data_IF_704019550603
#
_entry.id   IF_704019550603
#
_cell.length_a   1.000
_cell.length_b   1.000
_cell.length_c   1.000
_cell.angle_alpha   90.00
_cell.angle_beta   90.00
_cell.angle_gamma   90.00
#
_symmetry.space_group_name_H-M   'P 1'
#
loop_
_entity.id
_entity.type
_entity.pdbx_description
1 polymer ?
#
# COMPACT_ATOMS: atom_id res chain seq x y z
N UNK A 1 -40.98 23.63 -43.59
CA UNK A 1 -41.70 25.23 -43.24
C UNK A 1 -41.57 25.34 -42.07
N UNK A 2 -40.89 26.43 -41.52
CA UNK A 2 -40.80 26.81 -40.81
C UNK A 2 -41.67 26.64 -39.54
N UNK A 3 -40.71 26.57 -38.13
CA UNK A 3 -39.63 27.61 -38.15
C UNK A 3 -40.25 28.85 -37.09
N UNK A 4 -39.83 29.17 -36.04
CA UNK A 4 -40.41 30.17 -34.54
C UNK A 4 -40.76 28.70 -33.67
N UNK A 5 -40.10 29.21 -32.49
CA UNK A 5 -39.53 30.66 -31.81
C UNK A 5 -38.43 29.45 -30.66
N UNK A 6 -37.44 30.02 -30.41
CA UNK A 6 -36.43 30.43 -29.33
C UNK A 6 -36.65 31.54 -28.35
N UNK A 7 -37.52 31.98 -27.42
CA UNK A 7 -36.99 32.28 -26.41
C UNK A 7 -37.62 32.34 -25.12
N UNK A 8 -37.02 31.71 -23.60
CA UNK A 8 -37.47 31.55 -22.43
C UNK A 8 -36.31 31.05 -21.54
N UNK A 9 -35.30 30.67 -21.96
CA UNK A 9 -34.02 29.90 -21.10
C UNK A 9 -33.15 30.85 -21.00
N UNK A 10 -32.99 32.46 -20.34
CA UNK A 10 -32.02 33.12 -20.22
C UNK A 10 -32.67 34.13 -18.96
N UNK A 11 -34.00 33.97 -17.97
CA UNK A 11 -33.80 34.52 -16.93
C UNK A 11 -34.21 34.04 -15.83
N UNK A 12 -32.92 32.68 -15.55
CA UNK A 12 -32.75 32.34 -14.26
C UNK A 12 -31.40 32.67 -13.34
N UNK A 13 -30.61 33.15 -14.20
CA UNK A 13 -29.06 33.81 -13.49
C UNK A 13 -29.79 35.46 -13.55
N UNK A 14 -29.93 36.09 -12.01
CA UNK A 14 -30.03 37.50 -11.52
C UNK A 14 -31.17 37.32 -10.58
N UNK A 15 -30.22 36.52 -9.30
CA UNK A 15 -30.87 37.04 -7.94
C UNK A 15 -30.18 36.46 -7.17
N UNK A 16 -29.81 36.87 -5.44
CA UNK A 16 -28.98 36.47 -4.34
C UNK A 16 -27.18 36.72 -4.45
N UNK A 17 -26.87 37.99 -4.53
CA UNK A 17 -25.68 38.95 -3.87
C UNK A 17 -25.84 39.74 -3.02
N UNK A 18 -24.94 40.00 -2.15
CA UNK A 18 -24.90 40.94 -0.87
C UNK A 18 -26.29 41.32 0.46
N UNK A 19 -25.90 40.89 1.16
CA UNK A 19 -25.52 41.25 2.56
C UNK A 19 -25.01 40.43 3.29
N UNK A 20 -23.35 40.68 3.98
CA UNK A 20 -22.83 42.09 4.46
C UNK A 20 -23.43 42.09 5.80
N UNK A 21 -22.82 42.15 7.24
CA UNK A 21 -21.24 41.76 7.37
C UNK A 21 -21.43 41.42 9.21
N UNK A 22 -20.34 41.08 9.60
CA UNK A 22 -19.34 41.87 10.53
C UNK A 22 -18.31 40.52 11.47
N UNK A 23 -17.18 40.66 11.14
CA UNK A 23 -16.15 40.47 11.95
C UNK A 23 -15.62 39.52 12.78
N UNK A 24 -14.53 39.20 13.46
CA UNK A 24 -13.59 39.11 12.35
C UNK A 24 -12.01 37.80 12.89
N UNK A 25 -10.80 37.73 11.93
CA UNK A 25 -10.06 37.29 11.97
C UNK A 25 -9.41 36.95 12.96
N UNK A 26 -8.80 35.48 13.15
CA UNK A 26 -7.47 35.30 13.88
C UNK A 26 -6.66 34.62 12.83
N UNK A 27 -5.84 34.89 12.49
CA UNK A 27 -4.49 33.92 11.82
C UNK A 27 -3.87 33.49 12.93
N UNK A 28 -2.95 32.34 13.29
CA UNK A 28 -1.91 32.06 14.25
C UNK A 28 -1.18 30.80 13.51
N UNK A 29 -0.31 30.85 12.94
CA UNK A 29 0.84 29.74 12.94
C UNK A 29 1.51 29.93 14.27
N UNK A 30 1.74 27.95 14.58
CA UNK A 30 1.94 28.68 15.91
C UNK A 30 3.85 27.36 15.54
N UNK A 31 4.79 27.97 16.23
CA UNK A 31 6.08 27.76 16.08
C UNK A 31 6.73 27.86 17.21
N UNK A 32 6.62 27.40 18.34
CA UNK A 32 7.34 27.41 19.37
C UNK A 32 7.94 26.69 20.52
N UNK A 33 8.86 27.27 20.94
CA UNK A 33 10.20 26.09 21.12
C UNK A 33 10.12 26.12 22.97
N UNK A 34 10.01 25.59 23.86
CA UNK A 34 10.49 25.98 25.60
C UNK A 34 9.82 24.61 26.01
N UNK A 35 10.25 24.15 27.04
CA UNK A 35 10.99 24.34 27.98
C UNK A 35 10.71 25.13 29.42
N UNK A 36 10.02 24.65 30.51
CA UNK A 36 10.44 23.88 31.56
C UNK A 36 9.11 23.47 32.13
N UNK A 37 8.90 22.46 33.18
CA UNK A 37 10.73 21.80 34.16
C UNK A 37 9.46 20.94 35.06
N UNK A 38 10.10 20.53 36.21
CA UNK A 38 9.72 19.90 37.71
C UNK A 38 8.74 18.87 38.16
N UNK A 39 9.24 17.69 38.24
CA UNK A 39 9.71 18.00 39.74
C UNK A 39 9.86 16.04 39.70
N UNK A 40 11.07 15.48 40.36
CA UNK A 40 11.58 14.23 40.66
C UNK A 40 12.00 14.44 42.08
N UNK A 41 10.91 13.43 42.95
CA UNK A 41 11.33 13.15 44.47
C UNK A 41 11.57 11.38 44.66
N UNK A 42 12.48 11.77 45.30
CA UNK A 42 13.04 9.98 45.56
C UNK A 42 12.36 8.99 46.38
N UNK A 43 12.63 7.54 45.91
CA UNK A 43 12.28 6.60 46.63
C UNK A 43 13.11 5.39 46.66
N UNK A 44 13.80 5.83 47.60
CA UNK A 44 14.73 4.16 47.99
C UNK A 44 14.19 3.27 48.77
N UNK A 45 14.77 2.26 48.62
CA UNK A 45 14.74 0.87 50.06
C UNK A 45 14.44 -0.12 49.19
N UNK A 46 16.06 -1.58 50.11
CA UNK A 46 16.10 -2.71 50.28
C UNK A 46 15.90 -3.63 49.44
N UNK A 47 16.99 -4.21 49.46
CA UNK A 47 17.21 -5.41 49.35
C UNK A 47 16.86 -6.67 50.46
N UNK A 48 16.41 -7.79 50.20
CA UNK A 48 17.10 -8.57 51.26
C UNK A 48 17.27 -10.24 51.00
N UNK A 49 18.18 -10.82 51.10
CA UNK A 49 18.96 -12.42 50.84
C UNK A 49 17.58 -13.22 51.69
N UNK A 50 17.82 -14.79 50.89
CA UNK A 50 17.71 -15.82 51.42
C UNK A 50 17.97 -16.81 51.01
N UNK A 51 19.28 -17.43 51.42
CA UNK A 51 19.23 -18.81 50.55
C UNK A 51 18.83 -20.00 51.77
N UNK A 52 18.58 -21.53 50.82
CA UNK A 52 18.15 -22.36 51.93
C UNK A 52 18.99 -23.64 51.16
N UNK A 53 19.89 -24.63 51.01
CA UNK A 53 20.09 -25.55 50.79
C UNK A 53 19.33 -26.74 51.22
N UNK A 54 18.99 -28.14 51.27
CA UNK A 54 19.00 -29.38 52.29
C UNK A 54 19.14 -30.31 51.37
N UNK A 55 19.73 -31.28 51.15
CA UNK A 55 20.88 -32.60 50.74
C UNK A 55 19.88 -33.65 51.34
N UNK A 56 20.41 -34.74 50.41
CA UNK A 56 19.56 -36.26 50.11
C UNK A 56 20.35 -36.83 49.34
N UNK A 57 21.04 -38.17 49.22
CA UNK A 57 20.71 -39.07 47.74
C UNK A 57 21.27 -40.61 48.76
N UNK A 58 20.56 -41.68 47.92
CA UNK A 58 21.21 -42.95 47.71
C UNK A 58 20.38 -43.49 46.78
N UNK A 59 21.36 -44.57 45.82
CA UNK A 59 21.14 -45.77 45.43
C UNK A 59 19.92 -46.79 45.36
N UNK A 60 19.31 -47.96 44.71
CA UNK A 60 20.26 -48.22 44.19
C UNK A 60 19.21 -48.94 42.68
N UNK A 61 19.48 -50.03 41.79
CA UNK A 61 18.59 -51.20 41.01
C UNK A 61 18.73 -51.90 40.00
N UNK A 62 19.56 -51.74 39.00
CA UNK A 62 19.98 -52.76 37.96
C UNK A 62 19.04 -53.78 36.95
N UNK A 63 18.96 -53.57 35.65
CA UNK A 63 18.80 -54.87 34.94
C UNK A 63 18.83 -54.60 33.56
N UNK A 64 19.07 -55.54 33.04
CA UNK A 64 19.70 -55.88 31.39
C UNK A 64 18.31 -56.68 30.37
N UNK A 65 18.52 -55.47 29.03
CA UNK A 65 18.69 -56.47 28.01
C UNK A 65 19.01 -56.00 26.59
N UNK A 66 19.22 -56.65 25.79
CA UNK A 66 20.34 -56.60 24.17
C UNK A 66 18.98 -56.05 22.94
N UNK A 67 19.33 -55.54 22.07
CA UNK A 67 19.75 -56.39 20.77
C UNK A 67 19.42 -54.86 19.90
N UNK A 68 21.04 -55.06 19.12
CA UNK A 68 20.47 -54.67 17.52
C UNK A 68 20.43 -53.56 16.99
N UNK A 69 21.88 -52.88 16.62
CA UNK A 69 22.28 -51.93 15.52
C UNK A 69 21.36 -52.18 14.40
N UNK A 70 20.75 -50.91 13.68
CA UNK A 70 21.41 -51.23 12.16
C UNK A 70 21.43 -49.70 11.78
N UNK A 71 23.14 -49.62 11.35
CA UNK A 71 23.69 -48.55 10.91
C UNK A 71 23.04 -46.98 10.97
N UNK A 72 23.69 -46.18 11.72
CA UNK A 72 23.24 -44.57 11.44
C UNK A 72 23.22 -44.18 10.33
N UNK A 73 22.43 -44.08 9.39
CA UNK A 73 22.38 -42.98 7.76
C UNK A 73 22.45 -42.14 8.64
N UNK A 74 23.18 -40.55 8.04
CA UNK A 74 23.35 -39.61 8.82
C UNK A 74 21.93 -38.66 8.27
N UNK A 75 21.16 -38.30 9.14
CA UNK A 75 20.03 -37.44 9.08
C UNK A 75 19.60 -36.47 7.84
N UNK A 76 18.89 -36.90 6.76
CA UNK A 76 18.87 -36.14 5.67
C UNK A 76 18.41 -34.99 5.95
N UNK A 77 19.08 -34.03 5.96
CA UNK A 77 18.86 -32.31 6.30
C UNK A 77 17.51 -31.84 5.15
N UNK A 78 16.25 -31.86 5.94
CA UNK A 78 15.41 -31.39 5.50
C UNK A 78 15.70 -30.07 5.36
N UNK A 79 16.14 -29.84 4.11
CA UNK A 79 16.28 -27.97 3.07
C UNK A 79 15.03 -27.87 3.53
N UNK A 80 14.78 -26.84 4.85
CA UNK A 80 13.31 -26.14 4.70
C UNK A 80 13.53 -25.60 3.46
N UNK A 81 12.47 -25.34 2.69
CA UNK A 81 12.56 -24.73 1.32
C UNK A 81 11.53 -23.99 2.64
N UNK A 82 12.33 -22.42 2.27
CA UNK A 82 11.34 -21.34 2.53
C UNK A 82 10.47 -20.84 1.81
N UNK A 83 8.89 -20.71 2.23
CA UNK A 83 7.72 -20.89 1.13
C UNK A 83 8.31 -19.75 0.79
N UNK A 84 7.72 -19.17 -0.45
CA UNK A 84 8.11 -17.69 -1.13
C UNK A 84 7.52 -16.83 0.01
N UNK A 85 5.86 -16.68 0.73
CA UNK A 85 4.78 -16.28 1.69
C UNK A 85 5.60 -15.99 2.78
N UNK A 86 6.50 -16.83 3.67
CA UNK A 86 6.96 -16.92 4.56
C UNK A 86 8.21 -15.95 4.27
N UNK A 87 9.13 -15.85 3.12
CA UNK A 87 10.20 -14.30 3.11
C UNK A 87 9.66 -13.49 3.02
N UNK A 88 8.36 -13.32 2.06
CA UNK A 88 7.43 -12.18 2.01
C UNK A 88 7.50 -11.81 3.61
N UNK A 89 6.30 -12.63 4.38
CA UNK A 89 5.98 -12.08 5.42
C UNK A 89 7.13 -11.71 6.98
N UNK A 90 8.23 -12.41 6.56
CA UNK A 90 9.77 -12.12 7.32
C UNK A 90 10.05 -10.95 6.94
N UNK A 91 10.19 -10.49 5.67
CA UNK A 91 10.84 -9.10 5.54
C UNK A 91 9.61 -8.15 5.78
N UNK A 92 8.39 -8.00 5.38
CA UNK A 92 8.20 -6.54 6.37
C UNK A 92 7.24 -6.96 7.63
N UNK A 93 7.53 -8.36 8.15
CA UNK A 93 7.83 -7.99 10.00
C UNK A 93 9.16 -7.31 9.73
N UNK A 94 10.41 -7.55 9.44
CA UNK A 94 11.68 -7.11 9.89
C UNK A 94 11.45 -5.66 9.68
N UNK A 95 11.28 -5.15 8.46
CA UNK A 95 10.91 -3.69 8.16
C UNK A 95 10.48 -2.59 9.11
N UNK A 96 11.25 -2.16 10.20
CA UNK A 96 10.84 -1.23 10.94
C UNK A 96 10.58 0.06 10.26
N UNK A 97 9.02 0.49 11.41
CA UNK A 97 8.34 1.86 11.25
C UNK A 97 9.03 2.69 11.71
N UNK A 98 9.71 3.31 11.15
CA UNK A 98 10.20 4.72 10.99
C UNK A 98 9.01 6.03 10.47
N UNK A 99 8.86 6.87 11.90
CA UNK A 99 8.54 7.60 11.64
C UNK A 99 8.32 8.80 10.66
N UNK A 100 7.06 9.81 11.22
CA UNK A 100 6.79 10.78 9.77
C UNK A 100 8.21 11.28 9.32
N UNK A 101 8.20 12.11 10.65
CA UNK A 101 9.98 12.98 10.34
C UNK A 101 11.26 12.34 9.36
N UNK A 102 11.23 10.90 10.07
CA UNK A 102 12.55 10.45 9.64
C UNK A 102 12.00 9.61 7.30
N UNK A 103 10.53 9.35 7.57
CA UNK A 103 10.10 9.45 5.96
C UNK A 103 10.34 10.52 5.36
N UNK A 104 10.18 12.12 5.93
CA UNK A 104 10.10 13.18 5.11
C UNK A 104 11.34 13.77 4.87
N UNK A 105 12.72 12.78 4.94
CA UNK A 105 14.17 12.76 4.69
C UNK A 105 14.41 11.35 3.81
N UNK A 106 13.89 10.84 3.08
CA UNK A 106 13.53 10.09 2.61
C UNK A 106 14.00 10.30 0.84
N UNK A 107 15.23 9.57 0.35
CA UNK A 107 15.14 9.51 -0.97
C UNK A 107 14.19 9.38 -2.13
N UNK A 108 12.44 8.61 -1.49
CA UNK A 108 11.49 8.71 -2.34
C UNK A 108 10.51 9.07 -1.84
N UNK A 109 10.46 10.24 -1.16
CA UNK A 109 9.44 10.76 -0.30
C UNK A 109 8.25 11.17 -1.13
N UNK A 110 8.82 11.98 -2.40
CA UNK A 110 7.57 12.14 -2.89
C UNK A 110 7.08 11.19 -4.10
N UNK A 111 7.90 9.74 -4.68
CA UNK A 111 7.61 8.77 -4.67
C UNK A 111 6.52 8.08 -4.06
N UNK A 112 6.56 8.10 -2.51
CA UNK A 112 5.78 7.70 -1.26
C UNK A 112 4.29 7.99 -1.77
N UNK A 113 4.59 9.40 -1.51
CA UNK A 113 3.59 10.77 -1.47
C UNK A 113 2.55 10.18 -3.01
N UNK A 114 3.33 9.87 -4.22
CA UNK A 114 2.71 10.03 -5.38
C UNK A 114 1.96 8.83 -5.15
N UNK A 115 2.24 7.30 -4.93
CA UNK A 115 1.78 6.42 -4.68
C UNK A 115 0.51 6.64 -4.31
N UNK A 116 0.57 6.51 -2.63
CA UNK A 116 -0.73 7.30 -1.63
C UNK A 116 -1.59 8.31 -2.64
N UNK A 117 -1.48 9.20 -3.36
CA UNK A 117 -2.11 9.87 -4.21
C UNK A 117 -3.09 8.86 -4.75
N UNK A 118 -2.52 8.35 -5.72
CA UNK A 118 -2.82 7.42 -6.75
C UNK A 118 -3.96 6.55 -6.21
N UNK A 119 -3.58 5.89 -4.82
CA UNK A 119 -4.60 4.82 -4.67
C UNK A 119 -5.38 5.60 -3.78
N UNK A 120 -5.22 6.97 -3.38
CA UNK A 120 -6.59 7.74 -2.69
C UNK A 120 -7.58 8.54 -3.84
N UNK A 121 -7.33 8.39 -4.55
CA UNK A 121 -7.96 9.01 -6.25
C UNK A 121 -8.69 7.50 -6.40
N UNK A 122 -7.81 6.07 -7.03
CA UNK A 122 -8.50 5.10 -7.61
C UNK A 122 -9.29 4.74 -6.18
N UNK A 123 -9.34 4.96 -4.98
CA UNK A 123 -10.25 4.52 -3.62
C UNK A 123 -11.74 5.44 -3.43
N UNK A 124 -11.23 6.67 -3.88
CA UNK A 124 -12.66 7.32 -3.76
C UNK A 124 -13.25 7.42 -4.65
N UNK A 125 -12.62 7.26 -6.37
CA UNK A 125 -13.46 6.76 -7.49
C UNK A 125 -15.09 5.89 -6.91
N UNK A 126 -13.92 4.72 -6.54
CA UNK A 126 -14.92 3.07 -6.50
C UNK A 126 -15.89 3.33 -5.14
N UNK A 127 -15.43 4.20 -4.47
CA UNK A 127 -16.07 4.53 -3.03
C UNK A 127 -17.43 5.48 -3.65
N UNK A 128 -17.53 6.21 -4.53
CA UNK A 128 -18.18 7.04 -4.77
C UNK A 128 -19.04 6.30 -5.97
N UNK A 129 -18.71 5.46 -7.30
CA UNK A 129 -19.09 4.28 -7.71
C UNK A 129 -20.49 3.60 -6.62
N UNK A 130 -20.14 3.09 -5.75
CA UNK A 130 -20.74 1.87 -4.68
C UNK A 130 -21.34 3.13 -4.37
N UNK A 131 -20.98 4.50 -3.74
CA UNK A 131 -21.99 5.12 -2.78
C UNK A 131 -23.35 5.48 -4.20
N UNK A 132 -23.66 5.93 -4.89
CA UNK A 132 -24.65 5.76 -5.83
C UNK A 132 -25.58 4.77 -5.65
N UNK A 133 -25.53 3.65 -5.10
CA UNK A 133 -26.21 2.79 -4.97
C UNK A 133 -26.47 2.31 -3.21
N UNK A 134 -25.63 2.20 -2.67
CA UNK A 134 -25.32 1.72 -1.22
C UNK A 134 -24.76 3.13 -0.38
N UNK A 135 -25.52 3.51 0.74
CA UNK A 135 -24.34 4.56 1.65
C UNK A 135 -23.16 3.55 2.94
N UNK A 136 -23.79 2.24 3.47
CA UNK A 136 -23.00 1.28 4.40
C UNK A 136 -22.32 0.13 3.58
N UNK A 137 -21.16 0.84 3.07
CA UNK A 137 -19.68 0.19 2.45
C UNK A 137 -19.50 -0.56 3.17
N UNK A 138 -19.58 -2.02 2.68
CA UNK A 138 -17.89 -3.16 3.41
C UNK A 138 -16.95 -3.16 2.57
N UNK A 139 -15.51 -3.51 3.29
CA UNK A 139 -14.87 -3.37 2.48
C UNK A 139 -13.79 -4.16 2.62
N UNK A 140 -12.79 -5.05 2.25
CA UNK A 140 -11.85 -6.09 1.95
C UNK A 140 -10.92 -5.12 1.51
N UNK A 141 -9.68 -5.27 2.34
CA UNK A 141 -8.24 -4.73 2.05
C UNK A 141 -7.24 -5.94 2.26
N UNK A 142 -6.91 -6.27 1.13
CA UNK A 142 -6.22 -7.87 0.91
C UNK A 142 -4.61 -7.61 0.69
N UNK A 143 -3.35 -7.98 1.49
CA UNK A 143 -2.70 -7.43 2.01
C UNK A 143 -2.28 -5.75 2.55
N UNK A 144 -3.01 -5.68 3.37
CA UNK A 144 -3.25 -4.43 4.54
C UNK A 144 -2.09 -3.73 4.82
N UNK A 145 -1.32 -4.20 4.93
CA UNK A 145 0.24 -4.07 5.82
C UNK A 145 0.08 -3.49 6.66
N UNK A 146 0.52 -2.29 6.60
CA UNK A 146 0.76 -1.83 8.17
C UNK A 146 0.29 -0.31 8.51
N UNK A 147 -1.57 -0.77 7.50
CA UNK A 147 -2.60 -0.12 7.43
C UNK A 147 -2.69 1.31 6.73
N UNK A 148 -1.99 1.67 5.86
CA UNK A 148 -1.28 2.63 5.06
C UNK A 148 -2.52 3.15 4.55
N UNK A 149 -3.45 2.31 4.44
CA UNK A 149 -4.99 3.11 3.13
C UNK A 149 -6.33 3.29 4.61
N UNK A 150 -5.85 3.07 5.97
CA UNK A 150 -6.85 3.20 7.31
C UNK A 150 -7.58 4.69 6.90
N UNK A 151 -6.39 5.57 6.82
CA UNK A 151 -7.05 6.99 7.01
C UNK A 151 -7.60 7.46 5.43
N UNK A 152 -7.52 6.42 4.62
CA UNK A 152 -8.71 6.14 3.16
C UNK A 152 -9.93 6.07 3.00
N UNK A 153 -9.51 4.92 3.77
CA UNK A 153 -11.09 4.22 4.46
C UNK A 153 -11.76 5.22 5.36
N UNK A 154 -11.19 6.15 6.39
CA UNK A 154 -11.87 6.82 7.13
C UNK A 154 -12.62 8.24 6.92
N UNK A 155 -11.77 8.57 5.65
CA UNK A 155 -11.95 9.73 4.90
C UNK A 155 -13.07 9.23 3.96
N UNK A 156 -13.27 8.14 2.93
CA UNK A 156 -14.01 7.68 2.25
C UNK A 156 -15.41 7.01 3.04
N UNK A 157 -15.55 7.06 4.50
CA UNK A 157 -16.70 7.02 4.94
C UNK A 157 -17.80 5.50 5.33
N UNK A 158 -16.87 4.94 4.94
CA UNK A 158 -17.00 3.32 5.08
C UNK A 158 -17.70 3.09 6.22
N UNK A 159 -18.24 1.79 6.12
CA UNK A 159 -19.16 1.28 7.24
C UNK A 159 -18.14 0.10 7.99
N UNK A 160 -17.93 -1.21 7.41
CA UNK A 160 -17.11 -1.72 7.92
C UNK A 160 -16.26 -2.03 7.28
N UNK A 161 -14.80 -2.34 7.37
CA UNK A 161 -12.93 -2.92 7.14
C UNK A 161 -12.73 -4.26 7.37
N UNK A 162 -12.25 -5.17 6.68
CA UNK A 162 -11.95 -6.14 6.35
C UNK A 162 -10.45 -6.03 6.28
N UNK A 163 -9.41 -5.73 7.28
CA UNK A 163 -7.89 -6.11 6.87
C UNK A 163 -7.31 -7.37 6.85
N UNK A 164 -6.49 -7.68 6.04
CA UNK A 164 -5.82 -9.36 6.14
C UNK A 164 -4.43 -8.80 5.49
N UNK A 165 -3.73 -9.37 6.13
CA UNK A 165 -2.23 -9.73 5.68
C UNK A 165 -1.60 -11.12 5.64
N UNK A 166 -0.25 -11.23 5.44
CA UNK A 166 0.55 -12.82 5.60
C UNK A 166 1.33 -12.30 6.61
N UNK A 167 1.72 -11.37 7.05
CA UNK A 167 2.75 -10.97 8.52
C UNK A 167 1.74 -10.00 9.56
N UNK A 168 2.00 -11.17 10.08
CA UNK A 168 1.34 -10.67 11.43
C UNK A 168 1.70 -9.85 12.24
N UNK A 169 2.69 -9.19 12.13
CA UNK A 169 3.43 -8.07 12.91
C UNK A 169 2.92 -6.62 12.30
N UNK A 170 2.44 -6.95 10.63
CA UNK A 170 2.27 -5.77 9.74
C UNK A 170 0.47 -5.71 10.13
N UNK A 171 -0.30 -6.73 10.73
CA UNK A 171 -1.54 -6.82 10.85
C UNK A 171 -1.75 -6.13 12.39
N UNK A 172 -0.80 -6.41 13.05
CA UNK A 172 -0.74 -5.79 14.75
C UNK A 172 -0.29 -4.57 15.05
N UNK A 173 0.26 -4.10 13.54
CA UNK A 173 0.55 -2.51 13.74
C UNK A 173 -0.25 -1.50 13.32
N UNK A 174 -0.80 -2.41 11.84
CA UNK A 174 -2.73 -1.99 11.19
C UNK A 174 -3.80 -1.91 12.59
N UNK A 175 -3.45 -3.12 13.34
CA UNK A 175 -4.96 -2.85 14.38
C UNK A 175 -4.68 -1.82 15.41
N UNK A 176 -3.26 -1.45 15.53
CA UNK A 176 -2.94 -0.71 16.81
C UNK A 176 -3.58 0.96 16.38
N UNK A 177 -2.95 0.92 14.99
CA UNK A 177 -3.11 2.07 13.97
C UNK A 177 -4.81 2.99 13.93
N UNK A 178 -5.17 1.68 14.04
CA UNK A 178 -6.97 1.32 13.88
C UNK A 178 -7.25 1.97 14.92
N UNK A 179 -6.93 1.75 16.18
CA UNK A 179 -7.25 1.98 17.20
C UNK A 179 -7.12 3.02 17.66
N UNK A 180 -5.97 3.65 17.59
CA UNK A 180 -5.41 4.98 17.69
C UNK A 180 -6.30 6.34 17.30
N UNK A 181 -6.50 5.44 15.92
CA UNK A 181 -7.37 6.47 15.12
C UNK A 181 -8.78 6.78 15.91
N UNK A 182 -9.38 5.39 16.57
CA UNK A 182 -10.28 5.60 16.82
C UNK A 182 -10.80 6.36 18.53
N UNK A 183 -9.57 6.14 19.31
CA UNK A 183 -9.35 6.53 20.60
C UNK A 183 -9.19 8.37 20.30
N UNK A 184 -8.93 8.32 19.10
CA UNK A 184 -8.75 10.30 18.84
C UNK A 184 -10.35 10.79 17.89
N UNK A 185 -10.97 9.59 17.83
CA UNK A 185 -12.27 9.65 16.97
C UNK A 185 -12.92 11.40 17.96
N UNK A 186 -13.76 12.30 17.56
CA UNK A 186 -14.17 13.05 18.42
C UNK A 186 -15.77 12.40 18.44
N UNK A 187 -16.69 12.55 19.51
CA UNK A 187 -18.34 11.79 19.76
C UNK A 187 -18.55 11.92 18.56
N UNK A 188 -18.81 13.14 17.76
CA UNK A 188 -19.36 13.21 16.22
C UNK A 188 -18.83 12.45 15.12
N UNK A 189 -17.49 12.36 14.98
CA UNK A 189 -16.76 11.34 14.04
C UNK A 189 -16.61 9.85 13.73
N UNK A 190 -17.74 9.33 13.36
CA UNK A 190 -18.14 8.06 12.71
C UNK A 190 -16.91 7.66 12.44
N UNK A 191 -16.21 6.41 12.81
CA UNK A 191 -15.30 5.45 12.40
C UNK A 191 -15.91 4.14 11.71
N UNK A 192 -15.21 3.49 11.25
CA UNK A 192 -15.94 1.89 10.38
C UNK A 192 -15.48 1.22 11.80
N UNK A 193 -16.17 -0.23 11.33
CA UNK A 193 -16.08 -1.42 12.40
C UNK A 193 -14.69 -2.27 11.51
N UNK A 194 -14.16 -2.48 12.11
CA UNK A 194 -12.85 -2.81 11.84
C UNK A 194 -12.89 -4.56 12.23
N UNK A 195 -11.78 -5.30 11.39
CA UNK A 195 -11.63 -6.59 11.39
C UNK A 195 -10.24 -7.15 10.95
N UNK A 196 -9.59 -7.79 11.65
CA UNK A 196 -8.10 -7.73 11.73
C UNK A 196 -7.96 -9.22 11.48
N UNK A 197 -7.32 -10.13 10.22
CA UNK A 197 -7.32 -11.51 9.90
C UNK A 197 -5.61 -11.89 9.33
N UNK A 198 -4.92 -12.55 10.15
CA UNK A 198 -3.83 -12.74 9.37
C UNK A 198 -4.03 -14.27 8.44
N UNK A 199 -3.67 -14.40 7.47
CA UNK A 199 -3.80 -15.41 6.55
C UNK A 199 -2.57 -15.35 5.57
N UNK A 200 -2.79 -16.31 4.44
CA UNK A 200 -1.85 -16.05 3.20
C UNK A 200 -2.98 -16.14 2.44
N UNK A 201 -3.12 -15.51 1.88
CA UNK A 201 -4.37 -15.19 0.95
C UNK A 201 -4.43 -16.05 -0.35
N UNK A 202 -3.40 -16.85 -0.39
CA UNK A 202 -2.40 -16.99 -1.49
C UNK A 202 -3.03 -18.93 -1.46
N UNK A 203 -3.16 -19.34 0.07
CA UNK A 203 -3.66 -20.36 0.49
C UNK A 203 -4.32 -20.78 1.31
N UNK A 204 -4.29 -19.87 2.21
CA UNK A 204 -6.26 -20.09 3.07
C UNK A 204 -7.44 -19.57 2.04
N UNK A 205 -8.29 -20.28 2.60
CA UNK A 205 -9.71 -19.22 2.18
C UNK A 205 -9.69 -18.69 3.45
N UNK A 206 -10.37 -16.94 2.91
CA UNK A 206 -10.63 -15.90 4.08
C UNK A 206 -11.77 -16.31 4.19
N UNK A 207 -13.09 -16.76 3.40
CA UNK A 207 -14.50 -17.13 4.13
C UNK A 207 -14.14 -17.72 5.17
N UNK A 208 -13.32 -18.59 5.37
CA UNK A 208 -13.66 -19.68 6.49
C UNK A 208 -13.01 -18.84 8.15
N UNK A 209 -12.09 -17.97 7.34
CA UNK A 209 -12.13 -16.75 8.90
C UNK A 209 -12.90 -15.82 9.37
N UNK A 210 -13.69 -15.31 8.39
CA UNK A 210 -14.62 -14.11 8.86
C UNK A 210 -15.43 -14.25 10.30
N UNK A 211 -15.65 -13.06 10.72
CA UNK A 211 -16.31 -13.33 11.64
C UNK A 211 -17.95 -13.90 11.98
N UNK A 212 -17.97 -13.33 10.40
CA UNK A 212 -19.48 -13.50 9.97
C UNK A 212 -18.93 -14.53 8.79
N UNK A 213 -19.21 -15.83 8.61
CA UNK A 213 -19.48 -16.35 7.63
C UNK A 213 -20.25 -15.69 6.46
N UNK A 214 -21.33 -15.20 6.38
CA UNK A 214 -22.02 -14.78 5.42
C UNK A 214 -21.51 -13.28 4.88
N UNK A 215 -20.58 -12.66 5.23
CA UNK A 215 -19.47 -11.66 4.97
C UNK A 215 -19.89 -11.48 3.51
N UNK A 216 -20.09 -10.17 2.64
CA UNK A 216 -20.27 -10.05 1.37
C UNK A 216 -19.59 -8.38 1.61
N UNK A 217 -18.88 -8.44 0.34
CA UNK A 217 -17.75 -6.73 0.12
C UNK A 217 -18.73 -6.13 -1.16
N UNK A 218 -18.76 -4.46 -0.95
CA UNK A 218 -19.19 -3.76 -2.17
C UNK A 218 -17.51 -3.61 -2.93
N UNK A 219 -16.26 -3.48 -1.69
CA UNK A 219 -14.69 -3.31 -2.56
C UNK A 219 -14.03 -4.42 -2.44
N UNK A 220 -13.23 -4.80 -2.81
CA UNK A 220 -11.82 -5.80 -2.63
C UNK A 220 -10.78 -4.80 -2.68
N UNK A 221 -9.78 -4.56 -1.95
CA UNK A 221 -8.50 -3.39 -2.48
C UNK A 221 -7.53 -4.43 -2.63
N UNK A 222 -6.58 -4.62 -3.45
CA UNK A 222 -5.23 -5.17 -3.19
C UNK A 222 -4.41 -5.01 -4.00
N UNK A 223 -3.59 -3.78 -3.10
CA UNK A 223 -2.34 -2.50 -3.52
C UNK A 223 -1.26 -2.72 -3.47
N UNK A 224 -0.60 -3.23 -4.45
CA UNK A 224 0.66 -3.73 -4.42
C UNK A 224 0.81 -5.21 -3.83
N UNK A 225 -0.08 -6.01 -4.02
CA UNK A 225 0.61 -7.03 -3.28
C UNK A 225 -0.21 -8.40 -4.70
N UNK A 226 -0.61 -8.25 -5.73
CA UNK A 226 -1.46 -9.15 -6.32
C UNK A 226 -0.49 -10.11 -6.93
N UNK A 227 0.55 -9.77 -7.15
CA UNK A 227 2.30 -10.09 -7.99
C UNK A 227 2.57 -10.89 -6.88
N UNK A 228 2.45 -11.58 -6.09
CA UNK A 228 3.09 -12.35 -5.04
C UNK A 228 2.74 -13.51 -5.22
N UNK A 229 1.28 -13.56 -5.83
CA UNK A 229 0.43 -14.59 -6.00
C UNK A 229 0.34 -15.15 -7.51
N UNK A 230 1.10 -15.17 -7.60
CA UNK A 230 1.63 -15.76 -9.25
C UNK A 230 3.35 -16.86 -9.48
N UNK A 231 3.28 -16.86 -8.01
CA UNK A 231 4.29 -17.91 -8.11
C UNK A 231 3.97 -19.65 -8.46
N UNK A 232 2.05 -19.43 -8.60
CA UNK A 232 1.73 -20.74 -9.03
C UNK A 232 0.43 -20.47 -9.43
N UNK A 233 -0.62 -21.26 -10.19
CA UNK A 233 -1.78 -20.77 -10.65
C UNK A 233 -2.67 -21.32 -9.43
N UNK A 234 -2.44 -22.07 -8.55
CA UNK A 234 -3.39 -22.77 -7.18
C UNK A 234 -3.16 -21.36 -6.57
N UNK A 235 -2.19 -20.32 -5.99
CA UNK A 235 -1.73 -19.44 -5.94
C UNK A 235 -2.82 -17.84 -6.25
N UNK A 236 -2.22 -17.78 -7.30
CA UNK A 236 -3.20 -16.71 -8.04
C UNK A 236 -4.65 -17.01 -8.17
N UNK A 237 -5.49 -18.00 -8.53
CA UNK A 237 -6.62 -18.60 -8.36
C UNK A 237 -7.53 -18.46 -6.99
N UNK A 238 -6.78 -18.99 -5.91
CA UNK A 238 -7.07 -18.35 -4.15
C UNK A 238 -7.04 -17.32 -4.49
N UNK A 239 -5.96 -16.07 -4.43
CA UNK A 239 -6.50 -15.03 -4.04
C UNK A 239 -7.48 -14.38 -5.01
N UNK A 240 -7.68 -14.41 -6.36
CA UNK A 240 -8.80 -14.15 -6.76
C UNK A 240 -10.00 -14.48 -6.55
N UNK A 241 -10.19 -16.40 -6.03
CA UNK A 241 -11.53 -16.59 -4.96
C UNK A 241 -11.56 -15.59 -3.77
N UNK A 242 -11.23 -15.65 -3.04
CA UNK A 242 -10.71 -14.20 -2.03
C UNK A 242 -10.98 -12.90 -2.62
N UNK A 243 -10.30 -12.35 -3.27
CA UNK A 243 -10.66 -11.16 -3.79
C UNK A 243 -12.40 -10.98 -3.73
N UNK A 244 -12.75 -11.69 -4.75
CA UNK A 244 -13.84 -11.76 -5.83
C UNK A 244 -15.18 -12.64 -5.32
N UNK A 245 -15.28 -13.71 -4.27
CA UNK A 245 -16.12 -14.62 -4.51
C UNK A 245 -16.98 -14.29 -3.31
N UNK A 246 -16.65 -13.16 -2.24
CA UNK A 246 -17.49 -12.53 -1.33
C UNK A 246 -17.68 -11.19 -1.81
N UNK A 247 -17.61 -10.52 -3.06
CA UNK A 247 -17.98 -9.56 -3.83
C UNK A 247 -19.73 -9.59 -4.03
N UNK A 248 -20.30 -8.50 -3.72
CA UNK A 248 -21.48 -8.26 -3.87
C UNK A 248 -22.02 -7.99 -5.38
N UNK A 249 -23.03 -8.42 -5.90
CA UNK A 249 -23.40 -8.15 -7.32
C UNK A 249 -23.24 -6.56 -7.65
N UNK A 250 -21.95 -6.28 -8.88
CA UNK A 250 -21.40 -5.10 -9.07
C UNK A 250 -20.98 -4.12 -8.00
N UNK A 251 -20.18 -5.16 -7.45
CA UNK A 251 -19.37 -4.84 -6.27
C UNK A 251 -17.80 -4.76 -7.36
N UNK A 252 -16.68 -3.92 -6.91
CA UNK A 252 -15.62 -4.18 -7.23
C UNK A 252 -14.43 -4.60 -6.87
N UNK A 253 -13.71 -5.24 -7.64
CA UNK A 253 -11.92 -5.51 -7.29
C UNK A 253 -11.10 -4.67 -7.96
N UNK A 254 -9.93 -3.85 -6.83
CA UNK A 254 -9.41 -2.85 -7.30
C UNK A 254 -7.72 -2.88 -7.09
N UNK A 255 -7.11 -2.64 -7.58
CA UNK A 255 -5.52 -2.64 -7.38
C UNK A 255 -4.93 -1.98 -8.33
N UNK A 256 -2.97 -2.03 -7.76
CA UNK A 256 -2.36 -2.04 -8.17
C UNK A 256 -1.17 -2.78 -8.73
N UNK A 257 -0.43 -3.22 -9.57
CA UNK A 257 0.54 -4.41 -9.52
C UNK A 257 1.32 -3.91 -10.71
N UNK A 258 2.44 -4.37 -11.20
CA UNK A 258 3.88 -3.78 -12.27
C UNK A 258 2.92 -4.36 -13.39
N UNK A 259 3.24 -3.87 -14.50
CA UNK A 259 2.81 -3.77 -15.62
C UNK A 259 4.20 -4.58 -16.62
N UNK A 260 3.69 -6.02 -16.39
CA UNK A 260 4.78 -6.80 -17.19
C UNK A 260 5.06 -6.33 -18.93
N UNK A 261 4.37 -5.54 -19.34
CA UNK A 261 4.81 -5.46 -20.44
C UNK A 261 5.88 -4.07 -20.65
N UNK A 262 5.92 -3.00 -19.49
CA UNK A 262 7.20 -2.03 -19.18
C UNK A 262 8.47 -2.96 -18.42
N UNK A 263 8.08 -3.88 -17.53
CA UNK A 263 9.25 -4.78 -17.54
C UNK A 263 9.98 -5.50 -18.33
N UNK A 264 9.15 -6.32 -19.18
CA UNK A 264 10.15 -7.09 -19.95
C UNK A 264 10.58 -6.29 -21.24
N UNK A 265 9.74 -4.97 -21.47
CA UNK A 265 10.52 -4.13 -22.19
C UNK A 265 11.51 -3.42 -22.21
N UNK A 266 11.79 -3.36 -21.03
CA UNK A 266 12.97 -2.28 -19.79
C UNK A 266 14.14 -3.77 -20.06
N UNK A 267 13.73 -4.91 -19.47
CA UNK A 267 14.93 -6.06 -19.31
C UNK A 267 15.32 -6.55 -20.60
N UNK A 268 14.58 -6.50 -21.77
CA UNK A 268 14.70 -7.04 -23.13
C UNK A 268 16.06 -5.40 -23.87
N UNK A 269 15.52 -4.31 -23.34
CA UNK A 269 16.68 -3.03 -23.22
C UNK A 269 17.93 -3.24 -22.94
N UNK A 270 17.80 -4.27 -21.74
CA UNK A 270 19.26 -4.29 -21.30
C UNK A 270 20.16 -5.35 -21.54
N UNK A 271 21.25 -5.06 -21.36
CA UNK A 271 22.38 -6.12 -21.53
C UNK A 271 22.87 -7.49 -20.63
N UNK A 272 21.69 -7.11 -19.75
CA UNK A 272 22.10 -8.05 -18.33
C UNK A 272 20.42 -8.58 -18.11
N UNK A 273 20.20 -9.55 -17.30
CA UNK A 273 19.10 -9.84 -16.52
C UNK A 273 18.80 -8.78 -15.27
N UNK A 274 18.97 -7.83 -15.13
CA UNK A 274 18.96 -6.46 -14.86
C UNK A 274 18.91 -5.38 -15.04
N UNK A 275 18.14 -4.54 -14.10
CA UNK A 275 17.50 -2.82 -14.80
C UNK A 275 17.36 -2.10 -13.63
N UNK A 276 17.61 -1.28 -13.64
CA UNK A 276 17.50 -0.18 -12.46
C UNK A 276 17.93 1.17 -12.62
N UNK A 277 17.84 1.94 -11.63
CA UNK A 277 18.66 3.15 -11.40
C UNK A 277 19.15 3.42 -10.01
N UNK A 278 19.69 4.75 -9.50
CA UNK A 278 19.81 5.03 -8.05
C UNK A 278 18.23 4.40 -6.93
N UNK A 279 17.49 4.68 -7.11
CA UNK A 279 16.09 4.71 -6.45
C UNK A 279 15.46 3.05 -6.52
N UNK A 280 15.81 2.12 -7.82
CA UNK A 280 15.20 0.82 -7.81
C UNK A 280 15.72 -0.18 -8.50
N UNK A 281 16.22 -1.48 -8.39
CA UNK A 281 16.37 -2.11 -9.07
C UNK A 281 15.47 -3.39 -9.13
N UNK A 282 15.59 -3.80 -10.41
CA UNK A 282 14.95 -5.24 -10.95
C UNK A 282 15.52 -6.47 -11.85
N UNK A 283 15.73 -7.54 -10.93
CA UNK A 283 16.67 -8.70 -11.60
C UNK A 283 15.80 -9.95 -11.69
N UNK A 284 15.79 -10.36 -13.33
CA UNK A 284 15.07 -11.91 -13.25
C UNK A 284 15.94 -12.67 -13.20
N UNK A 285 15.24 -14.36 -13.11
CA UNK A 285 16.23 -15.23 -13.13
C UNK A 285 16.49 -15.20 -14.32
N UNK A 286 15.82 -15.20 -15.52
CA UNK A 286 16.05 -15.41 -16.77
C UNK A 286 15.11 -14.46 -17.67
N UNK A 287 15.94 -14.04 -19.14
CA UNK A 287 15.71 -13.28 -19.95
C UNK A 287 15.20 -14.07 -21.05
N UNK A 288 14.27 -13.67 -21.82
CA UNK A 288 13.51 -14.21 -23.10
C UNK A 288 11.97 -15.83 -22.85
N UNK A 289 12.60 -16.07 -21.28
CA UNK A 289 11.19 -17.22 -21.48
C UNK A 289 10.66 -16.22 -19.94
N UNK A 290 9.32 -16.31 -20.56
CA UNK A 290 8.48 -15.92 -19.48
C UNK A 290 7.19 -16.84 -19.41
N UNK A 291 7.25 -17.54 -18.17
CA UNK A 291 6.15 -18.16 -18.12
C UNK A 291 5.07 -17.92 -17.20
N UNK A 292 3.74 -18.19 -17.87
CA UNK A 292 2.48 -17.51 -17.25
C UNK A 292 2.12 -17.79 -15.51
N UNK A 293 3.15 -18.37 -15.34
CA UNK A 293 3.33 -18.34 -13.48
C UNK A 293 4.58 -18.99 -13.09
N UNK A 294 5.47 -18.09 -12.24
CA UNK A 294 6.66 -18.61 -11.42
C UNK A 294 7.75 -18.03 -12.24
N UNK A 295 7.43 -16.87 -13.22
CA UNK A 295 8.24 -15.94 -13.45
C UNK A 295 8.85 -14.92 -12.61
N UNK A 296 9.97 -15.51 -11.63
CA UNK A 296 10.35 -14.48 -10.82
C UNK A 296 11.14 -13.47 -10.67
N UNK A 297 11.33 -12.50 -10.63
CA UNK A 297 12.70 -11.20 -10.40
C UNK A 297 12.44 -11.45 -9.24
N UNK A 298 13.64 -10.44 -8.48
CA UNK A 298 13.97 -10.30 -7.45
C UNK A 298 13.57 -8.43 -7.52
N UNK A 299 13.00 -8.02 -6.45
CA UNK A 299 12.67 -6.04 -6.57
C UNK A 299 13.05 -5.73 -5.28
N UNK A 300 14.17 -4.57 -5.77
CA UNK A 300 14.29 -3.59 -4.72
C UNK A 300 14.24 -2.45 -4.89
N UNK A 301 13.17 -1.50 -3.68
CA UNK A 301 13.11 -0.33 -3.75
C UNK A 301 13.63 -0.01 -2.44
N UNK A 302 14.25 1.08 -2.54
CA UNK A 302 14.89 1.93 -1.70
C UNK A 302 14.07 2.08 -0.20
N UNK A 303 14.39 1.69 1.02
CA UNK A 303 13.76 1.78 1.96
C UNK A 303 12.33 1.39 2.11
N UNK A 304 11.81 0.37 0.80
CA UNK A 304 10.24 0.14 1.18
C UNK A 304 10.15 -1.58 0.84
N UNK A 305 11.31 -2.04 -0.33
CA UNK A 305 10.92 -3.45 -0.51
C UNK A 305 12.18 -4.12 -1.24
N UNK A 306 12.49 -5.67 -0.60
CA UNK A 306 13.46 -5.86 -1.21
C UNK A 306 13.10 -7.81 -1.12
N UNK A 307 12.13 -8.31 -1.75
CA UNK A 307 11.43 -9.39 -2.08
C UNK A 307 11.29 -10.28 -3.47
N UNK A 308 11.31 -11.29 -3.81
CA UNK A 308 11.02 -11.60 -4.93
C UNK A 308 9.38 -11.08 -5.13
N UNK A 309 9.37 -11.32 -6.71
CA UNK A 309 7.88 -11.15 -7.41
C UNK A 309 7.69 -11.72 -8.40
N UNK A 310 6.36 -11.63 -8.74
CA UNK A 310 6.01 -12.68 -9.96
C UNK A 310 5.50 -11.56 -11.09
N UNK A 311 6.14 -12.33 -12.42
CA UNK A 311 5.48 -11.18 -13.74
C UNK A 311 3.50 -11.73 -13.89
N UNK A 312 3.31 -10.68 -13.40
CA UNK A 312 1.65 -10.58 -13.85
C UNK A 312 1.20 -10.37 -15.60
N UNK A 313 1.25 -11.66 -15.74
CA UNK A 313 0.22 -10.64 -17.55
C UNK A 313 -0.81 -11.02 -17.25
N UNK A 314 -0.86 -9.54 -18.02
CA UNK A 314 -2.43 -8.72 -17.23
C UNK A 314 -3.72 -9.57 -18.05
N UNK A 315 -3.78 -10.02 -19.50
CA UNK A 315 -4.60 -10.22 -20.05
C UNK A 315 -4.51 -12.11 -19.47
N UNK A 316 -4.25 -12.53 -18.81
CA UNK A 316 -3.90 -13.43 -17.87
C UNK A 316 -4.79 -13.83 -16.60
N UNK A 317 -4.41 -12.40 -16.32
CA UNK A 317 -5.14 -11.90 -15.05
C UNK A 317 -7.02 -11.80 -15.41
N UNK A 318 -7.40 -11.20 -16.71
CA UNK A 318 -8.37 -10.74 -16.69
C UNK A 318 -9.35 -12.25 -17.36
N UNK A 319 -8.07 -12.95 -17.66
CA UNK A 319 -9.39 -14.50 -18.14
C UNK A 319 -9.34 -15.32 -16.59
N UNK A 320 -8.28 -15.06 -16.24
CA UNK A 320 -8.55 -15.93 -14.67
C UNK A 320 -9.41 -15.18 -13.86
N UNK A 321 -9.82 -13.72 -13.93
CA UNK A 321 -11.18 -13.30 -12.70
C UNK A 321 -12.36 -13.31 -13.68
N UNK A 322 -12.38 -13.92 -14.64
CA UNK A 322 -13.79 -14.30 -15.57
C UNK A 322 -14.50 -15.66 -14.65
N UNK A 323 -13.47 -16.41 -14.45
CA UNK A 323 -13.89 -17.57 -13.72
C UNK A 323 -14.63 -17.12 -12.36
N UNK A 324 -14.27 -16.43 -12.19
CA UNK A 324 -15.03 -15.43 -10.50
C UNK A 324 -16.20 -14.30 -10.79
N UNK A 325 -16.45 -14.37 -11.94
CA UNK A 325 -17.62 -13.93 -12.73
C UNK A 325 -17.57 -12.25 -12.63
N UNK A 326 -15.96 -11.69 -12.90
CA UNK A 326 -15.73 -10.75 -12.83
C UNK A 326 -15.62 -10.07 -14.20
N UNK A 327 -16.00 -8.92 -14.45
CA UNK A 327 -15.63 -8.19 -15.78
C UNK A 327 -14.92 -6.91 -15.55
N UNK A 328 -13.34 -7.13 -16.45
CA UNK A 328 -12.60 -5.88 -16.60
C UNK A 328 -13.37 -4.23 -16.68
N UNK A 329 -13.37 -3.58 -15.43
CA UNK A 329 -13.81 -2.37 -15.87
C UNK A 329 -13.20 -1.22 -17.00
N UNK A 330 -11.40 -1.14 -16.41
CA UNK A 330 -10.43 -0.44 -16.78
C UNK A 330 -9.02 -1.14 -16.20
N UNK A 331 -7.96 -0.98 -17.21
CA UNK A 331 -6.63 -0.87 -16.81
C UNK A 331 -6.18 0.66 -17.25
N UNK A 332 -5.47 0.90 -16.69
CA UNK A 332 -4.35 2.08 -17.03
C UNK A 332 -3.15 1.85 -16.20
N UNK A 333 -1.89 2.27 -16.89
CA UNK A 333 -0.66 2.29 -16.08
C UNK A 333 -0.94 3.26 -15.46
N UNK A 334 -0.05 3.97 -14.39
CA UNK A 334 0.17 5.19 -13.35
C UNK A 334 0.48 6.42 -14.33
N UNK A 335 0.76 6.29 -15.60
CA UNK A 335 0.90 7.26 -16.54
C UNK A 335 -0.63 8.23 -17.08
N UNK A 336 -1.23 6.91 -17.52
CA UNK A 336 -2.13 7.51 -18.36
C UNK A 336 -2.96 7.79 -16.71
N UNK A 337 -3.52 7.08 -15.74
CA UNK A 337 -3.88 7.49 -14.69
C UNK A 337 -3.99 8.60 -14.18
N UNK A 338 -2.49 9.16 -13.85
CA UNK A 338 -2.20 10.41 -13.22
C UNK A 338 -2.67 11.35 -14.76
N UNK A 339 -2.61 11.52 -16.08
CA UNK A 339 -2.77 12.35 -17.21
C UNK A 339 -4.36 12.49 -17.41
N UNK A 340 -4.91 11.53 -16.82
CA UNK A 340 -6.66 11.69 -16.57
C UNK A 340 -6.68 11.82 -15.37
N UNK A 341 -6.77 11.15 -14.38
CA UNK A 341 -7.27 12.28 -13.39
C UNK A 341 -7.01 13.26 -12.33
N UNK A 342 -5.49 14.13 -13.06
CA UNK A 342 -5.22 15.51 -12.77
C UNK A 342 -5.94 16.67 -13.97
N UNK A 343 -7.20 16.35 -14.48
CA UNK A 343 -7.89 17.40 -14.99
C UNK A 343 -8.81 17.72 -14.35
N UNK A 344 -9.14 16.81 -12.81
CA UNK A 344 -10.44 17.27 -11.97
C UNK A 344 -9.60 18.07 -10.92
N UNK A 345 -9.80 19.50 -10.81
CA UNK A 345 -9.42 20.07 -9.82
C UNK A 345 -9.37 19.62 -8.14
N UNK A 346 -10.10 19.13 -7.48
CA UNK A 346 -10.41 18.04 -6.43
C UNK A 346 -8.98 17.56 -6.06
N UNK A 347 -8.55 16.20 -7.40
CA UNK A 347 -7.44 15.69 -7.20
C UNK A 347 -6.62 15.93 -7.25
N UNK A 348 -5.85 17.46 -8.15
CA UNK A 348 -4.93 17.97 -8.28
C UNK A 348 -4.56 19.21 -6.82
N UNK A 349 -6.02 19.58 -6.48
CA UNK A 349 -5.57 20.13 -4.56
C UNK A 349 -5.13 19.21 -3.91
N UNK A 350 -5.34 17.87 -4.10
CA UNK A 350 -5.59 16.53 -3.36
C UNK A 350 -3.51 16.73 -3.52
N UNK A 351 -3.29 15.93 -4.57
CA UNK A 351 -1.79 16.32 -5.22
C UNK A 351 -1.05 17.17 -4.18
N UNK A 352 -1.63 17.82 -4.49
CA UNK A 352 -0.49 19.53 -3.95
C UNK A 352 -0.11 19.58 -2.61
N UNK A 353 -1.87 19.05 -1.80
CA UNK A 353 -1.63 18.56 0.04
C UNK A 353 -1.17 17.50 0.29
N UNK A 354 -0.66 16.77 -0.02
CA UNK A 354 0.09 15.30 -0.27
C UNK A 354 1.66 15.46 -0.47
N UNK A 355 1.74 16.63 -0.72
CA UNK A 355 3.31 16.91 -1.31
C UNK A 355 3.77 15.24 -2.33
N UNK A 356 2.81 15.51 -3.31
CA UNK A 356 2.92 14.04 -4.03
C UNK A 356 3.58 14.47 -5.47
N UNK A 357 4.27 15.42 -5.43
CA UNK A 357 5.13 16.53 -6.55
C UNK A 357 5.59 16.82 -5.97
N UNK A 358 7.25 17.09 -6.03
CA UNK A 358 8.18 17.92 -6.05
C UNK A 358 8.29 19.57 -6.68
N UNK A 359 8.07 20.24 -5.78
CA UNK A 359 8.30 21.78 -5.93
C UNK A 359 10.06 21.86 -6.73
N UNK A 360 9.69 22.05 -8.27
CA UNK A 360 10.58 22.24 -8.91
C UNK A 360 10.76 24.11 -9.35
N UNK A 361 12.41 24.64 -9.26
CA UNK A 361 12.24 25.91 -9.41
C UNK A 361 14.13 26.29 -10.05
N UNK A 362 14.34 26.76 -11.19
CA UNK A 362 15.40 27.52 -11.53
C UNK A 362 16.13 28.53 -10.99
N UNK A 363 15.37 29.33 -9.61
CA UNK A 363 16.10 30.01 -8.82
C UNK A 363 16.92 29.09 -7.60
N UNK A 364 16.90 28.22 -7.42
CA UNK A 364 17.94 27.61 -6.88
C UNK A 364 18.01 28.15 -4.86
N UNK A 365 16.95 28.33 -4.45
CA UNK A 365 16.19 28.35 -3.22
C UNK A 365 15.98 27.03 -2.84
N UNK A 366 15.64 25.74 -3.23
CA UNK A 366 15.51 24.53 -2.41
C UNK A 366 16.21 23.54 -2.92
N UNK A 367 16.78 22.73 -2.23
CA UNK A 367 17.23 21.39 -2.13
C UNK A 367 16.35 20.57 -2.45
N UNK A 368 17.12 20.44 -4.07
CA UNK A 368 16.18 19.20 -4.16
C UNK A 368 16.41 17.84 -4.03
N UNK A 369 15.62 16.38 -4.21
CA UNK A 369 15.69 15.49 -3.59
C UNK A 369 16.51 14.27 -4.40
N UNK A 370 17.03 14.68 -5.68
CA UNK A 370 18.06 14.04 -6.31
C UNK A 370 19.24 15.21 -6.81
N UNK A 371 20.32 14.71 -6.37
CA UNK A 371 21.30 15.53 -6.30
C UNK A 371 22.23 15.53 -7.31
N UNK A 372 21.60 14.61 -8.59
CA UNK A 372 21.77 14.43 -10.26
C UNK A 372 21.26 15.63 -10.91
N UNK A 373 22.07 16.41 -11.78
CA UNK A 373 21.51 17.37 -12.89
C UNK A 373 20.36 16.81 -13.80
N UNK A 374 20.76 15.69 -14.27
CA UNK A 374 19.92 15.03 -15.10
C UNK A 374 18.60 14.48 -14.99
N UNK A 375 18.48 14.38 -13.53
CA UNK A 375 17.25 14.25 -12.90
C UNK A 375 15.89 14.65 -13.45
N UNK A 376 16.22 16.02 -13.94
CA UNK A 376 15.26 17.60 -13.80
C UNK A 376 15.48 17.45 -15.31
N UNK A 377 15.75 17.39 -15.90
CA UNK A 377 15.98 17.96 -17.75
C UNK A 377 14.75 18.20 -18.31
N UNK A 378 13.90 16.93 -18.27
CA UNK A 378 12.21 17.40 -18.42
C UNK A 378 11.44 18.32 -17.74
N UNK A 379 12.15 18.66 -16.63
CA UNK A 379 11.41 19.79 -15.86
C UNK A 379 12.04 21.17 -16.14
N UNK A 380 13.48 21.30 -16.65
CA UNK A 380 14.02 22.71 -17.25
C UNK A 380 13.77 22.82 -18.82
N UNK A 381 13.48 21.79 -19.34
CA UNK A 381 13.00 21.57 -20.95
C UNK A 381 11.52 22.49 -21.14
N UNK A 382 10.60 21.74 -20.22
CA UNK A 382 9.51 22.50 -20.06
C UNK A 382 9.20 23.10 -19.76
N UNK A 383 10.17 24.27 -19.18
CA UNK A 383 9.78 25.70 -18.63
C UNK A 383 10.63 26.41 -19.20
N UNK A 384 11.65 26.10 -20.60
CA UNK A 384 12.73 26.90 -21.65
C UNK A 384 10.98 26.96 -22.83
N UNK A 385 10.27 25.91 -22.69
CA UNK A 385 9.27 25.93 -23.84
C UNK A 385 8.09 26.93 -23.46
N UNK A 386 8.36 27.88 -22.22
CA UNK A 386 7.43 29.12 -22.37
C UNK A 386 6.25 28.72 -21.42
N UNK A 387 5.56 27.11 -21.56
CA UNK A 387 3.95 26.86 -20.68
C UNK A 387 4.12 26.50 -19.29
N UNK A 388 5.17 26.90 -18.81
CA UNK A 388 5.14 26.36 -17.09
C UNK A 388 4.74 27.95 -16.51
N UNK A 389 3.79 27.62 -15.54
CA UNK A 389 3.45 28.47 -14.38
C UNK A 389 4.54 27.79 -13.22
N UNK A 390 5.85 28.55 -12.83
CA UNK A 390 6.71 28.08 -11.41
C UNK A 390 5.63 28.52 -10.39
N UNK A 391 6.60 27.62 -9.01
CA UNK A 391 6.60 26.62 -9.24
C UNK A 391 6.49 25.32 -10.02
N UNK A 392 7.54 24.69 -10.85
CA UNK A 392 6.68 23.08 -11.18
C UNK A 392 6.23 22.25 -10.51
N UNK A 393 5.76 21.44 -10.58
CA UNK A 393 5.53 20.16 -9.43
C UNK A 393 5.97 18.81 -10.26
N UNK A 394 7.39 18.21 -10.37
CA UNK A 394 7.54 17.34 -10.98
C UNK A 394 7.79 15.94 -10.39
N UNK A 395 7.66 14.68 -10.02
CA UNK A 395 9.19 13.92 -9.51
C UNK A 395 10.66 13.69 -10.25
N UNK A 396 11.74 13.55 -9.53
CA UNK A 396 12.74 12.88 -10.16
C UNK A 396 13.03 11.86 -11.51
N UNK A 397 13.85 11.82 -12.25
CA UNK A 397 13.45 11.28 -13.56
C UNK A 397 13.62 9.76 -13.05
N UNK A 398 14.58 9.23 -12.14
CA UNK A 398 14.37 8.04 -11.08
C UNK A 398 13.37 7.74 -10.70
N UNK A 399 12.63 8.60 -10.28
CA UNK A 399 11.31 7.84 -9.20
C UNK A 399 10.63 8.04 -10.62
N UNK A 400 9.94 8.99 -11.55
CA UNK A 400 9.18 8.48 -12.52
C UNK A 400 9.81 7.56 -12.77
N UNK A 401 11.14 6.63 -13.60
CA UNK A 401 10.97 5.34 -13.89
C UNK A 401 10.69 4.56 -13.26
N UNK A 402 10.66 4.46 -11.97
CA UNK A 402 10.30 3.91 -10.50
C UNK A 402 9.09 3.36 -10.89
N UNK A 403 7.81 4.57 -10.33
CA UNK A 403 6.75 4.66 -10.44
C UNK A 403 5.72 4.39 -11.95
N UNK A 404 6.46 4.29 -13.18
CA UNK A 404 5.99 4.12 -14.45
C UNK A 404 6.21 2.77 -14.94
N UNK A 405 6.38 1.97 -14.17
CA UNK A 405 6.36 0.43 -13.87
C UNK A 405 5.17 -0.42 -13.82
N UNK A 406 3.90 0.90 -12.54
CA UNK A 406 3.00 0.08 -12.69
C UNK A 406 1.88 0.86 -13.75
#
# INVERSE_FOLDING_TARGET
MADLTKTEEQEAEKSLDEEVEKTPRNLEADSGIGWEGDSSTSGTVHSTENEKEVDGGNQDGRAKRKNLDPQDEPPKKVVSIICHGQAVAAHYNELQEVGLEKRSQSRIFYLRNFNNWTKSVLIGEFIDRVRRKKNDITVLDLGCGKGGDLLKWKKGRIKKLVCTDIADISVQQCKQRYEDMKARCRYNERIFDAEFIQADSTKDLLSSKYNDPDMRFDICSCQFVYHYSFETYEQADMMLKNACGNLSPGGYFIGTTPNSFELVKRLEASETNSFGNEVYSVKFEKKGEYPLFGCKYDFHLEEVVDVPEFLVYFPLLEEMAKKHGMKLVYKMTFREFYEEKIKNEEHKMLLRRMQALEPYSTFGDSRLVSDKPDDYEHAKEFIKDGKAKLPLGTLSKSEWEATSKY
#
